data_IF_760414242465
#
_entry.id   IF_760414242465
#
_cell.length_a   1.000
_cell.length_b   1.000
_cell.length_c   1.000
_cell.angle_alpha   90.00
_cell.angle_beta   90.00
_cell.angle_gamma   90.00
#
_symmetry.space_group_name_H-M   'P 1'
#
loop_
_entity.id
_entity.type
_entity.pdbx_description
1 polymer ?
#
# COMPACT_ATOMS: atom_id res chain seq x y z
N UNK A 1 14.86 8.80 5.30
CA UNK A 1 14.30 8.22 3.98
C UNK A 1 14.54 9.24 3.10
N UNK A 2 14.83 8.62 1.85
CA UNK A 2 14.98 9.09 0.63
C UNK A 2 13.94 9.06 -0.47
N UNK A 3 12.98 9.82 -1.07
CA UNK A 3 12.05 10.14 -2.13
C UNK A 3 13.06 8.63 -3.11
N UNK A 4 12.31 8.25 -4.03
CA UNK A 4 12.26 7.83 -5.14
C UNK A 4 11.60 8.19 -6.45
N UNK A 5 10.51 8.90 -5.59
CA UNK A 5 9.15 9.42 -6.54
C UNK A 5 9.52 10.39 -7.39
N UNK A 6 8.53 10.66 -9.14
CA UNK A 6 8.96 11.61 -9.58
C UNK A 6 9.10 11.00 -10.69
N UNK A 7 9.85 11.70 -11.81
CA UNK A 7 9.97 11.15 -13.22
C UNK A 7 11.05 9.82 -13.40
N UNK A 8 10.40 8.80 -13.80
CA UNK A 8 11.03 7.25 -14.38
C UNK A 8 11.53 7.16 -16.10
N UNK A 9 11.96 6.91 -16.34
CA UNK A 9 11.97 6.03 -17.34
C UNK A 9 11.17 4.74 -17.38
N UNK A 10 10.61 4.37 -18.73
CA UNK A 10 9.13 3.50 -18.68
C UNK A 10 9.09 3.00 -20.39
N UNK A 11 9.23 1.85 -20.73
CA UNK A 11 8.94 0.66 -22.10
C UNK A 11 7.57 0.02 -21.54
N UNK A 12 6.40 -0.06 -22.46
CA UNK A 12 6.04 -1.18 -22.54
C UNK A 12 6.62 -2.30 -22.69
N UNK A 13 5.99 -3.53 -22.71
CA UNK A 13 6.81 -4.82 -22.45
C UNK A 13 5.61 -5.96 -23.36
N UNK A 14 6.21 -6.96 -23.67
CA UNK A 14 4.92 -8.28 -24.15
C UNK A 14 4.54 -8.69 -22.84
N UNK A 15 4.18 -10.08 -22.86
CA UNK A 15 3.55 -11.04 -22.37
C UNK A 15 4.55 -12.06 -21.90
N UNK A 16 5.91 -11.63 -22.59
CA UNK A 16 6.80 -12.35 -21.96
C UNK A 16 7.81 -11.91 -20.80
N UNK A 17 7.92 -12.61 -19.60
CA UNK A 17 8.70 -12.24 -18.91
C UNK A 17 10.19 -11.98 -19.62
N UNK A 18 11.07 -10.94 -19.02
CA UNK A 18 12.40 -10.79 -19.13
C UNK A 18 12.50 -10.19 -20.45
N UNK A 19 11.63 -9.93 -21.38
CA UNK A 19 11.70 -8.87 -22.49
C UNK A 19 12.93 -8.17 -22.59
N UNK A 20 13.52 -7.50 -22.08
CA UNK A 20 14.37 -6.69 -21.28
C UNK A 20 15.54 -6.68 -20.87
N UNK A 21 16.86 -6.52 -21.12
CA UNK A 21 17.68 -6.44 -20.27
C UNK A 21 17.67 -5.94 -18.89
N UNK A 22 17.58 -6.29 -17.92
CA UNK A 22 17.63 -5.54 -16.71
C UNK A 22 18.96 -4.90 -16.42
N UNK A 23 20.14 -5.10 -16.90
CA UNK A 23 21.13 -4.06 -16.65
C UNK A 23 21.08 -3.29 -17.89
N UNK A 24 20.44 -2.87 -18.65
CA UNK A 24 20.42 -2.09 -19.65
C UNK A 24 19.47 -0.84 -19.74
N UNK A 25 20.02 0.30 -20.30
CA UNK A 25 18.82 0.80 -20.23
C UNK A 25 17.82 0.32 -21.23
N UNK A 26 16.25 0.97 -21.05
CA UNK A 26 15.33 0.56 -21.67
C UNK A 26 15.46 0.95 -22.90
N UNK A 27 14.88 0.64 -24.33
CA UNK A 27 15.11 0.93 -25.66
C UNK A 27 13.59 1.60 -25.72
N UNK A 28 13.83 2.90 -26.59
CA UNK A 28 12.56 3.53 -27.07
C UNK A 28 12.05 4.23 -25.57
N UNK A 29 12.25 3.92 -24.44
CA UNK A 29 12.15 4.78 -23.35
C UNK A 29 11.26 6.30 -23.11
N UNK A 30 10.66 6.30 -22.52
CA UNK A 30 9.22 7.69 -22.24
C UNK A 30 9.50 8.05 -21.02
N UNK A 31 9.51 8.93 -20.38
CA UNK A 31 9.27 9.32 -19.19
C UNK A 31 8.13 9.02 -19.02
N UNK A 32 7.42 9.05 -17.52
CA UNK A 32 6.44 8.90 -16.66
C UNK A 32 6.68 8.69 -15.12
N UNK A 33 5.42 9.25 -14.69
CA UNK A 33 5.89 9.93 -13.07
C UNK A 33 5.02 8.32 -11.78
N UNK A 34 6.06 8.47 -11.39
CA UNK A 34 5.58 7.43 -10.19
C UNK A 34 6.00 8.39 -8.97
N UNK A 35 4.82 8.62 -8.27
CA UNK A 35 3.83 7.13 -8.30
C UNK A 35 2.65 7.63 -9.07
N UNK A 36 2.32 6.74 -9.53
CA UNK A 36 0.78 6.69 -10.58
C UNK A 36 0.89 5.54 -11.45
N UNK A 37 -0.39 5.04 -11.96
CA UNK A 37 -0.98 4.28 -12.85
C UNK A 37 -0.24 4.93 -14.09
N UNK A 38 0.40 3.99 -14.85
CA UNK A 38 0.79 4.21 -16.20
C UNK A 38 -0.39 4.42 -16.89
N UNK A 39 -1.19 3.75 -17.14
CA UNK A 39 -2.07 3.34 -18.03
C UNK A 39 -3.30 4.68 -18.36
N UNK A 40 -3.27 6.12 -17.53
CA UNK A 40 -3.87 7.48 -18.15
C UNK A 40 -3.21 8.79 -17.75
N UNK A 41 -1.47 8.27 -17.99
CA UNK A 41 -0.30 9.44 -18.24
C UNK A 41 -0.39 9.83 -19.52
N UNK A 42 -1.11 9.13 -20.47
CA UNK A 42 -0.67 9.89 -21.56
C UNK A 42 -2.21 9.66 -22.60
N UNK A 43 -3.22 10.53 -22.71
CA UNK A 43 -4.23 10.58 -23.23
C UNK A 43 -4.52 10.21 -24.90
N UNK A 44 -3.15 9.92 -25.51
CA UNK A 44 -3.00 10.05 -26.93
C UNK A 44 -2.75 8.45 -27.46
N UNK A 45 -2.54 8.07 -26.76
CA UNK A 45 -2.69 6.15 -27.00
C UNK A 45 -3.53 5.56 -26.13
N UNK A 46 -4.23 5.21 -26.63
CA UNK A 46 -4.77 3.79 -26.14
C UNK A 46 -4.14 2.56 -26.14
N UNK A 47 -2.75 2.59 -26.41
CA UNK A 47 -1.35 1.49 -25.63
C UNK A 47 -1.21 1.04 -25.05
N UNK A 48 -1.46 2.27 -23.70
CA UNK A 48 -0.97 2.26 -22.64
C UNK A 48 -2.37 1.85 -21.37
N UNK A 49 -3.46 2.32 -22.07
CA UNK A 49 -4.66 1.87 -21.12
C UNK A 49 -4.65 0.36 -21.42
N UNK A 50 -4.88 -0.14 -22.96
CA UNK A 50 -5.07 -1.05 -23.20
C UNK A 50 -3.94 -2.22 -22.74
N UNK A 51 -2.64 -2.12 -22.46
CA UNK A 51 -1.60 -2.61 -22.33
C UNK A 51 -2.25 -3.75 -21.13
N UNK A 52 -1.55 -5.35 -21.56
CA UNK A 52 -1.66 -6.45 -20.86
C UNK A 52 -0.50 -7.49 -20.70
N UNK A 53 0.22 -6.98 -19.88
CA UNK A 53 1.22 -7.79 -19.61
C UNK A 53 2.61 -7.06 -19.46
N UNK A 54 3.55 -7.17 -19.51
CA UNK A 54 4.91 -6.61 -18.89
C UNK A 54 5.50 -5.07 -18.86
N UNK A 55 4.87 -4.32 -18.01
CA UNK A 55 5.43 -2.66 -18.33
C UNK A 55 6.75 -2.51 -17.69
N UNK A 56 7.79 -1.73 -17.83
CA UNK A 56 9.06 -1.47 -17.38
C UNK A 56 9.60 -0.03 -17.15
N UNK A 57 10.09 0.05 -15.94
CA UNK A 57 10.64 0.96 -15.47
C UNK A 57 11.73 1.08 -14.67
N UNK A 58 12.54 2.22 -15.29
CA UNK A 58 13.97 2.28 -15.18
C UNK A 58 14.24 3.79 -14.19
N UNK A 59 15.57 4.02 -13.30
CA UNK A 59 15.62 5.17 -12.72
C UNK A 59 17.19 4.86 -12.11
N UNK A 60 18.20 5.64 -12.22
CA UNK A 60 19.33 5.93 -11.62
C UNK A 60 18.96 6.35 -10.08
N UNK A 61 19.66 5.52 -9.33
CA UNK A 61 19.46 5.55 -8.17
C UNK A 61 21.01 6.18 -7.21
N UNK A 62 21.12 7.23 -6.48
CA UNK A 62 22.57 7.31 -6.02
C UNK A 62 22.11 7.55 -4.23
N UNK A 63 23.19 6.63 -3.78
CA UNK A 63 22.89 6.58 -2.34
C UNK A 63 23.66 7.72 -1.80
N UNK A 64 22.83 8.36 -0.70
CA UNK A 64 24.27 9.87 -0.25
C UNK A 64 25.14 9.35 0.68
N UNK A 65 25.98 10.16 0.44
CA UNK A 65 27.40 9.58 1.87
C UNK A 65 27.57 9.60 3.20
N UNK A 66 26.16 10.11 3.38
CA UNK A 66 26.02 10.14 5.14
C UNK A 66 25.34 8.82 5.23
N UNK A 67 24.81 8.30 4.38
CA UNK A 67 24.79 6.90 5.01
C UNK A 67 25.42 5.82 4.87
N UNK A 68 26.58 6.13 4.99
CA UNK A 68 27.90 5.26 5.27
C UNK A 68 27.24 4.01 6.78
N UNK A 69 27.49 3.18 6.38
CA UNK A 69 28.16 2.35 7.50
C UNK A 69 26.69 1.86 8.11
N UNK A 70 24.98 2.24 7.63
CA UNK A 70 23.95 2.44 7.71
C UNK A 70 23.16 0.59 7.11
N UNK A 71 22.67 0.21 7.47
CA UNK A 71 22.03 -0.77 6.88
C UNK A 71 20.82 -0.03 5.38
N UNK A 72 20.50 -0.21 4.32
CA UNK A 72 20.26 0.43 3.77
C UNK A 72 18.80 -0.54 3.05
N UNK A 73 17.56 -0.12 2.69
CA UNK A 73 16.34 -0.63 2.38
C UNK A 73 15.55 0.14 1.34
N UNK A 74 15.56 -0.56 0.30
CA UNK A 74 14.54 -0.24 -1.06
C UNK A 74 13.28 -0.86 -0.56
N UNK A 75 11.93 0.16 -0.54
CA UNK A 75 10.83 -0.30 -0.42
C UNK A 75 9.96 0.46 -1.53
N UNK A 76 8.79 -0.16 -1.70
CA UNK A 76 7.77 -0.02 -2.88
C UNK A 76 6.70 -0.29 -1.72
N UNK A 77 5.81 0.76 -2.01
CA UNK A 77 4.45 1.09 -1.31
C UNK A 77 3.44 0.03 -2.27
N UNK A 78 3.74 0.23 -3.52
CA UNK A 78 2.78 -1.01 -4.22
C UNK A 78 3.30 -1.04 -5.84
N UNK A 79 3.26 -2.03 -6.32
CA UNK A 79 3.66 -2.42 -8.29
C UNK A 79 2.36 -3.89 -8.14
N UNK A 80 1.44 -3.07 -9.16
CA UNK A 80 0.54 -3.94 -9.46
C UNK A 80 0.67 -4.43 -10.77
N UNK A 81 0.56 -5.65 -10.85
CA UNK A 81 0.05 -7.07 -9.34
C UNK A 81 1.62 -8.04 -8.97
N UNK A 82 2.10 -7.93 -9.92
CA UNK A 82 3.45 -8.61 -9.78
C UNK A 82 4.33 -7.71 -10.00
N UNK A 83 5.32 -8.01 -9.48
CA UNK A 83 6.83 -7.11 -9.56
C UNK A 83 8.23 -7.73 -9.47
N UNK A 84 9.31 -8.02 -10.18
CA UNK A 84 9.94 -8.28 -10.59
C UNK A 84 11.79 -7.17 -10.28
N UNK A 85 12.11 -6.87 -9.55
CA UNK A 85 13.01 -5.65 -9.14
C UNK A 85 14.37 -5.73 -9.45
N UNK A 86 15.63 -4.86 -9.79
CA UNK A 86 16.71 -5.39 -9.74
C UNK A 86 17.53 -4.20 -9.96
N UNK A 87 18.82 -4.36 -9.27
CA UNK A 87 19.97 -3.14 -8.98
C UNK A 87 20.63 -3.32 -9.58
N UNK A 88 21.34 -3.02 -10.74
CA UNK A 88 22.56 -3.01 -11.62
C UNK A 88 22.24 -4.75 -12.49
N UNK A 89 21.30 -5.06 -13.03
CA UNK A 89 20.81 -6.21 -13.17
C UNK A 89 20.85 -7.44 -12.38
N UNK A 90 20.95 -7.28 -11.24
CA UNK A 90 20.65 -8.39 -10.17
C UNK A 90 19.12 -8.65 -9.69
N UNK A 91 18.79 -9.15 -9.43
CA UNK A 91 17.45 -9.69 -8.73
C UNK A 91 17.58 -9.49 -7.67
N UNK A 92 16.97 -8.44 -7.03
CA UNK A 92 16.70 -8.15 -5.46
C UNK A 92 15.20 -8.53 -4.99
N UNK A 93 14.51 -8.45 -5.80
CA UNK A 93 12.96 -8.93 -5.26
C UNK A 93 11.70 -9.32 -6.16
N UNK A 94 11.21 -10.52 -5.74
CA UNK A 94 10.15 -10.31 -6.79
C UNK A 94 8.88 -10.53 -5.35
N UNK A 95 7.59 -9.97 -5.90
CA UNK A 95 6.16 -9.53 -4.96
C UNK A 95 5.06 -10.20 -6.33
N UNK A 96 4.57 -10.01 -5.57
CA UNK A 96 2.89 -10.77 -5.89
C UNK A 96 1.95 -10.14 -4.78
N UNK A 97 1.07 -9.13 -4.99
CA UNK A 97 0.11 -8.73 -4.41
C UNK A 97 0.00 -6.75 -4.34
N UNK A 98 -0.84 -6.41 -5.86
CA UNK A 98 -0.43 -5.45 -6.33
C UNK A 98 -0.62 -3.66 -4.99
N UNK A 99 -1.35 -4.25 -3.62
CA UNK A 99 -1.96 -3.62 -2.92
C UNK A 99 -1.25 -3.43 -1.92
N UNK A 100 0.04 -4.31 -1.72
CA UNK A 100 1.07 -4.33 -0.42
C UNK A 100 2.36 -3.96 -0.79
N UNK A 101 2.60 -3.26 0.32
CA UNK A 101 4.20 -3.05 0.22
C UNK A 101 4.93 -4.45 0.66
N UNK A 102 5.98 -3.97 -0.35
CA UNK A 102 7.39 -4.98 0.27
C UNK A 102 8.73 -4.08 -0.15
N UNK A 103 9.81 -5.05 0.18
CA UNK A 103 11.13 -4.50 0.50
C UNK A 103 12.27 -5.27 0.57
N UNK A 104 13.44 -4.65 -0.31
CA UNK A 104 14.37 -4.89 -0.05
C UNK A 104 15.81 -4.57 0.63
N UNK A 105 16.41 -5.86 1.20
CA UNK A 105 18.19 -5.37 2.17
C UNK A 105 18.73 -5.03 0.24
N UNK A 106 19.56 -3.58 0.63
CA UNK A 106 19.98 -3.57 -0.58
C UNK A 106 21.67 -3.00 -0.06
N UNK A 107 21.87 -3.41 1.59
CA UNK A 107 23.07 -2.79 1.94
C UNK A 107 24.21 -3.22 1.16
N UNK A 108 24.33 -4.39 0.93
CA UNK A 108 25.84 -5.27 0.38
C UNK A 108 25.46 -4.56 -1.26
N UNK A 109 24.45 -3.91 -1.63
CA UNK A 109 24.59 -3.72 -3.50
C UNK A 109 24.86 -2.22 -3.71
N UNK A 110 24.39 -1.37 -2.58
CA UNK A 110 24.54 0.39 -2.86
C UNK A 110 25.58 0.68 -2.12
N UNK A 111 26.19 0.95 -2.64
CA UNK A 111 26.91 1.61 -1.66
C UNK A 111 26.72 2.97 -1.27
N UNK A 112 27.51 4.31 -0.35
CA UNK A 112 27.38 5.58 -0.61
C UNK A 112 28.43 6.35 -1.77
N UNK A 113 28.00 7.23 -2.36
CA UNK A 113 28.15 7.84 -3.26
C UNK A 113 28.05 7.12 -4.95
N UNK A 114 27.60 6.13 -4.93
CA UNK A 114 27.87 5.22 -5.99
C UNK A 114 26.37 5.15 -6.33
N UNK A 115 26.23 5.39 -8.24
CA UNK A 115 24.53 5.48 -8.86
C UNK A 115 24.63 3.74 -9.44
N UNK A 116 23.78 3.30 -9.16
CA UNK A 116 23.37 2.17 -9.51
C UNK A 116 21.83 2.40 -10.40
N UNK A 117 21.55 1.58 -11.70
CA UNK A 117 20.24 1.10 -12.23
C UNK A 117 19.23 0.48 -11.28
N UNK A 118 18.60 1.00 -11.42
CA UNK A 118 17.45 0.48 -10.99
C UNK A 118 15.93 0.14 -11.51
N UNK A 119 15.82 -0.96 -11.60
CA UNK A 119 14.75 -1.45 -13.03
C UNK A 119 13.97 -2.49 -12.84
N UNK A 120 12.74 -2.32 -12.67
CA UNK A 120 11.28 -2.84 -11.84
C UNK A 120 10.29 -3.26 -13.18
N UNK A 121 9.90 -4.44 -13.45
CA UNK A 121 9.08 -5.31 -14.38
C UNK A 121 7.34 -5.16 -13.58
N UNK A 122 6.69 -4.71 -13.98
CA UNK A 122 5.52 -4.93 -13.40
C UNK A 122 4.55 -5.58 -14.47
N UNK A 123 3.96 -6.67 -14.03
CA UNK A 123 2.89 -7.47 -14.96
C UNK A 123 1.48 -7.19 -14.36
N UNK A 124 0.64 -6.24 -15.18
CA UNK A 124 -0.63 -6.21 -14.93
C UNK A 124 -1.88 -7.09 -15.09
N UNK A 125 -1.14 -8.05 -15.79
CA UNK A 125 -1.72 -9.29 -16.29
C UNK A 125 -2.74 -10.29 -14.49
N UNK A 126 -4.14 -9.82 -14.96
CA UNK A 126 -4.82 -10.85 -13.80
C UNK A 126 -5.52 -12.72 -14.01
N UNK A 127 -5.25 -12.97 -13.07
CA UNK A 127 -5.92 -14.81 -13.61
C UNK A 127 -6.13 -15.28 -12.19
N UNK A 128 -6.69 -16.50 -12.04
CA UNK A 128 -6.87 -17.45 -10.99
C UNK A 128 -5.96 -17.47 -9.83
N UNK A 129 -5.14 -16.74 -10.15
CA UNK A 129 -3.64 -16.62 -9.04
C UNK A 129 -3.35 -15.30 -8.19
N UNK A 130 -4.11 -14.53 -8.81
CA UNK A 130 -4.21 -12.46 -8.49
C UNK A 130 -5.21 -12.78 -7.39
N UNK A 131 -4.89 -11.45 -6.84
CA UNK A 131 -5.89 -10.64 -6.31
C UNK A 131 -6.06 -9.16 -6.95
N UNK A 132 -7.05 -8.92 -7.07
CA UNK A 132 -8.05 -9.64 -7.51
C UNK A 132 -7.83 -10.15 -9.03
N UNK A 133 -8.92 -11.49 -8.27
CA UNK A 133 -8.94 -12.55 -9.55
C UNK A 133 -9.43 -12.05 -10.83
N UNK A 134 -9.26 -13.05 -11.84
CA UNK A 134 -9.55 -12.47 -13.45
C UNK A 134 -9.18 -13.60 -14.37
N UNK A 135 -9.63 -12.97 -15.07
CA UNK A 135 -9.54 -14.53 -16.30
C UNK A 135 -8.16 -14.41 -17.04
N UNK A 136 -7.43 -14.90 -17.92
CA UNK A 136 -6.82 -14.83 -18.81
C UNK A 136 -6.68 -14.09 -20.23
N UNK A 137 -7.88 -13.89 -20.37
CA UNK A 137 -8.20 -12.77 -21.42
C UNK A 137 -8.14 -11.15 -21.01
N UNK A 138 -7.43 -11.15 -19.25
CA UNK A 138 -7.75 -9.74 -19.23
C UNK A 138 -9.07 -9.57 -18.13
N UNK A 139 -10.46 -10.00 -18.02
CA UNK A 139 -11.14 -9.82 -17.02
C UNK A 139 -11.34 -10.00 -16.03
N UNK A 140 -11.98 -9.13 -15.05
CA UNK A 140 -12.21 -10.05 -13.40
C UNK A 140 -12.76 -10.87 -13.82
N UNK A 141 -13.10 -11.53 -13.04
CA UNK A 141 -13.85 -12.85 -12.95
C UNK A 141 -15.37 -12.26 -12.65
N UNK A 142 -15.43 -11.46 -11.83
CA UNK A 142 -16.97 -10.59 -11.21
C UNK A 142 -17.90 -10.27 -12.17
N UNK A 143 -17.12 -9.81 -13.20
CA UNK A 143 -18.28 -9.30 -14.58
C UNK A 143 -17.38 -9.92 -15.78
N UNK A 144 -17.42 -11.23 -15.39
CA UNK A 144 -16.91 -11.94 -16.59
C UNK A 144 -18.04 -11.92 -17.75
N UNK A 145 -17.76 -13.03 -18.69
CA UNK A 145 -18.81 -12.94 -20.13
C UNK A 145 -20.05 -13.28 -20.35
N UNK A 146 -19.63 -13.97 -18.73
CA UNK A 146 -21.08 -15.60 -18.55
C UNK A 146 -22.36 -14.17 -18.13
N UNK A 147 -21.96 -13.21 -17.84
CA UNK A 147 -23.38 -12.40 -17.03
C UNK A 147 -23.91 -11.44 -18.26
N UNK A 148 -23.21 -11.21 -19.54
CA UNK A 148 -23.42 -10.19 -20.40
C UNK A 148 -24.69 -10.37 -21.11
N UNK A 149 -24.80 -12.37 -21.24
CA UNK A 149 -26.23 -12.76 -21.89
C UNK A 149 -26.25 -12.69 -23.53
N UNK A 150 -24.99 -11.75 -23.93
CA UNK A 150 -24.95 -11.62 -25.72
C UNK A 150 -23.95 -12.74 -26.61
N UNK A 151 -24.59 -13.96 -27.06
CA UNK A 151 -23.36 -14.88 -27.94
C UNK A 151 -22.47 -14.24 -28.45
N UNK A 152 -23.21 -12.88 -29.53
CA UNK A 152 -22.26 -12.30 -29.99
C UNK A 152 -21.09 -11.24 -29.79
N UNK A 153 -21.52 -10.69 -28.11
CA UNK A 153 -20.28 -10.18 -27.77
C UNK A 153 -18.72 -11.33 -26.60
N UNK A 154 -19.52 -12.30 -26.61
CA UNK A 154 -18.50 -13.82 -26.31
C UNK A 154 -17.73 -14.03 -27.46
N UNK A 155 -18.39 -14.41 -29.11
CA UNK A 155 -17.10 -14.65 -29.86
C UNK A 155 -16.44 -13.56 -30.16
N UNK A 156 -16.78 -12.40 -30.16
CA UNK A 156 -15.70 -11.39 -30.66
C UNK A 156 -14.76 -10.98 -29.37
N UNK A 157 -15.16 -11.16 -28.37
CA UNK A 157 -14.15 -10.98 -27.02
C UNK A 157 -13.18 -12.03 -27.28
N UNK A 158 -13.46 -13.51 -27.43
CA UNK A 158 -12.78 -14.57 -27.69
C UNK A 158 -11.46 -14.33 -28.85
N UNK A 159 -12.08 -13.99 -29.80
CA UNK A 159 -11.07 -13.33 -30.88
C UNK A 159 -10.36 -12.27 -30.78
N UNK A 160 -10.41 -11.53 -29.53
CA UNK A 160 -9.64 -10.56 -29.52
C UNK A 160 -8.49 -10.78 -28.97
N UNK A 161 -7.10 -10.42 -29.32
CA UNK A 161 -5.94 -10.59 -28.28
C UNK A 161 -6.69 -10.16 -26.62
N UNK A 162 -5.81 -10.45 -25.48
CA UNK A 162 -6.03 -10.02 -23.73
C UNK A 162 -5.45 -8.46 -24.31
N UNK A 163 -6.75 -7.92 -23.54
CA UNK A 163 -6.50 -6.53 -23.09
C UNK A 163 -6.75 -6.18 -22.36
N UNK A 164 -6.17 -4.78 -21.51
CA UNK A 164 -6.61 -4.53 -20.24
C UNK A 164 -7.96 -3.36 -20.64
N UNK A 165 -8.82 -4.08 -19.65
CA UNK A 165 -10.62 -3.45 -20.33
C UNK A 165 -10.98 -2.87 -18.91
N UNK A 166 -12.01 -2.04 -18.73
CA UNK A 166 -12.89 -1.35 -17.53
C UNK A 166 -13.55 -2.43 -17.45
N UNK A 167 -14.00 -2.98 -16.31
CA UNK A 167 -14.99 -3.95 -15.32
C UNK A 167 -15.62 -3.27 -15.09
N UNK A 168 -17.01 -2.83 -15.20
CA UNK A 168 -18.02 -2.33 -14.02
C UNK A 168 -17.45 -0.51 -13.51
N UNK A 169 -17.41 -0.49 -12.25
CA UNK A 169 -16.94 0.80 -11.44
C UNK A 169 -15.17 0.75 -11.30
N UNK A 170 -14.89 -0.62 -12.15
CA UNK A 170 -13.60 -1.06 -11.77
C UNK A 170 -12.38 -1.20 -12.83
N UNK A 171 -11.21 0.15 -13.21
CA UNK A 171 -10.71 -0.48 -14.11
C UNK A 171 -9.62 -1.00 -13.35
N UNK A 172 -9.03 -1.85 -14.49
CA UNK A 172 -7.53 -2.51 -13.65
C UNK A 172 -6.27 -1.61 -13.76
N UNK A 173 -5.80 -0.52 -13.45
CA UNK A 173 -5.21 0.01 -13.16
C UNK A 173 -3.73 -0.63 -12.63
N UNK A 174 -3.04 -0.11 -13.26
CA UNK A 174 -1.56 -0.76 -13.16
C UNK A 174 -0.44 0.11 -13.10
N UNK A 175 0.88 -0.29 -12.67
CA UNK A 175 2.27 0.17 -12.53
C UNK A 175 2.88 0.62 -10.77
N UNK A 176 3.46 1.35 -10.64
CA UNK A 176 4.12 1.70 -9.46
C UNK A 176 3.06 2.74 -8.63
N UNK A 177 2.13 2.19 -7.79
CA UNK A 177 1.02 3.18 -7.28
C UNK A 177 1.20 3.74 -6.41
N UNK A 178 2.46 3.64 -5.33
CA UNK A 178 2.61 4.15 -4.11
C UNK A 178 4.49 4.38 -3.96
N UNK A 179 4.25 5.28 -3.54
CA UNK A 179 5.78 5.56 -3.33
C UNK A 179 6.90 4.62 -2.61
N UNK A 180 7.65 5.04 -3.72
CA UNK A 180 9.78 4.20 -3.63
C UNK A 180 10.39 4.74 -2.71
N UNK A 181 10.93 4.47 -1.63
CA UNK A 181 11.89 5.28 -0.85
C UNK A 181 12.74 3.98 -0.76
N UNK A 182 14.27 4.89 -0.61
CA UNK A 182 15.23 4.43 0.41
C UNK A 182 15.27 4.70 1.87
N UNK A 183 15.26 4.29 2.77
CA UNK A 183 15.53 4.06 4.31
C UNK A 183 16.46 3.70 4.61
N UNK A 184 17.24 4.09 5.85
CA UNK A 184 18.13 3.56 6.39
C UNK A 184 18.11 3.41 7.97
N UNK A 185 18.43 2.35 8.68
CA UNK A 185 18.24 2.07 9.75
C UNK A 185 20.17 1.90 10.45
N UNK A 186 20.53 2.04 11.59
CA UNK A 186 21.29 1.27 11.86
C UNK A 186 21.48 -0.49 11.94
N UNK A 187 22.73 -0.90 11.99
CA UNK A 187 23.04 -2.62 12.20
C UNK A 187 21.99 -2.99 13.15
N UNK A 188 22.28 -2.98 14.03
CA UNK A 188 20.80 -3.01 15.16
C UNK A 188 19.98 -2.35 14.90
N UNK A 189 18.88 -2.44 14.77
CA UNK A 189 17.21 -1.85 14.58
C UNK A 189 16.20 -2.44 15.18
N UNK A 190 14.95 -1.85 15.38
CA UNK A 190 13.49 -2.37 15.74
C UNK A 190 13.21 -2.63 14.25
N UNK A 191 12.88 -4.57 14.23
CA UNK A 191 11.99 -4.44 13.03
C UNK A 191 10.51 -4.53 13.15
N UNK A 192 9.67 -4.70 14.28
CA UNK A 192 8.75 -4.23 14.04
C UNK A 192 8.15 -4.03 15.55
N UNK A 193 7.09 -3.50 15.84
CA UNK A 193 6.26 -3.06 17.40
C UNK A 193 4.98 -3.34 16.84
N UNK A 194 4.45 -3.89 17.99
CA UNK A 194 3.18 -4.49 18.07
C UNK A 194 2.34 -3.26 19.46
N UNK A 195 0.99 -2.75 18.84
CA UNK A 195 0.59 -1.78 20.05
C UNK A 195 -0.82 -2.08 20.34
N UNK A 196 -1.18 -2.52 21.57
CA UNK A 196 -2.35 -3.11 22.35
C UNK A 196 -3.02 -2.20 22.92
N UNK A 197 -4.11 -0.95 22.94
CA UNK A 197 -4.42 -0.21 23.96
C UNK A 197 -5.78 -0.73 24.25
N UNK A 198 -5.82 -0.43 25.49
CA UNK A 198 -7.50 -1.05 26.29
C UNK A 198 -8.06 0.14 27.27
N UNK A 199 -9.35 0.52 26.50
CA UNK A 199 -10.14 2.15 27.31
C UNK A 199 -9.88 1.83 28.66
N UNK A 200 -8.90 0.97 29.03
CA UNK A 200 -9.19 1.52 30.98
C UNK A 200 -7.21 2.08 30.71
N UNK A 201 -6.89 2.25 29.91
CA UNK A 201 -5.57 3.02 29.87
C UNK A 201 -4.60 2.26 29.42
N UNK A 202 -4.68 0.64 29.92
CA UNK A 202 -3.37 -0.08 29.41
C UNK A 202 -3.03 -0.65 28.13
N UNK A 203 -2.30 -0.70 27.71
CA UNK A 203 -1.32 -0.79 26.90
C UNK A 203 -0.25 -1.63 26.48
N UNK A 204 -0.66 -2.44 26.13
CA UNK A 204 0.62 -3.71 25.98
C UNK A 204 1.20 -4.04 24.46
N UNK A 205 2.29 -4.15 24.61
CA UNK A 205 2.97 -3.90 23.65
C UNK A 205 4.30 -5.00 23.40
N UNK A 206 4.74 -5.05 22.55
CA UNK A 206 6.09 -5.93 21.91
C UNK A 206 7.07 -5.29 20.65
N UNK A 207 8.21 -5.14 21.15
CA UNK A 207 9.05 -4.43 20.14
C UNK A 207 9.94 -5.87 19.61
N UNK A 208 10.07 -6.05 18.46
CA UNK A 208 11.19 -7.46 17.73
C UNK A 208 12.33 -6.62 17.20
N UNK A 209 13.20 -6.97 17.75
CA UNK A 209 14.76 -6.35 17.32
C UNK A 209 15.35 -7.04 16.68
N UNK A 210 16.78 -6.96 16.08
CA UNK A 210 17.89 -7.56 15.26
C UNK A 210 18.85 -7.62 16.28
N UNK A 211 19.32 -7.49 17.09
CA UNK A 211 20.26 -7.39 17.74
C UNK A 211 19.69 -7.18 19.60
N UNK A 212 20.66 -6.44 20.33
CA UNK A 212 20.63 -7.11 22.06
C UNK A 212 20.35 -5.64 22.68
N UNK A 213 20.45 -4.64 22.13
CA UNK A 213 20.76 -3.36 22.61
C UNK A 213 18.89 -3.60 23.62
N UNK A 214 19.52 -2.47 24.70
CA UNK A 214 17.99 -2.32 25.41
C UNK A 214 17.02 -1.79 24.65
N UNK A 215 15.59 -2.02 24.88
CA UNK A 215 14.67 -1.63 24.75
C UNK A 215 14.19 -0.53 25.60
N UNK A 216 13.55 1.00 25.49
CA UNK A 216 13.01 1.94 26.25
C UNK A 216 11.86 2.42 25.18
N UNK A 217 10.71 2.22 26.46
CA UNK A 217 9.43 2.70 25.70
C UNK A 217 8.55 3.67 26.14
N UNK A 218 8.26 4.90 25.68
CA UNK A 218 7.72 5.77 26.59
C UNK A 218 6.50 6.21 25.37
N UNK A 219 5.50 6.32 26.12
CA UNK A 219 3.90 6.73 25.64
C UNK A 219 4.19 8.32 25.80
N UNK A 220 4.28 9.07 24.47
CA UNK A 220 3.83 10.62 24.66
C UNK A 220 2.27 11.22 24.13
N UNK A 221 1.87 12.03 24.84
CA UNK A 221 0.84 12.50 24.82
C UNK A 221 0.84 13.21 23.17
N UNK A 222 -0.61 14.07 22.82
CA UNK A 222 -0.41 14.78 21.74
C UNK A 222 0.20 16.30 21.98
N UNK A 223 0.50 16.28 22.75
CA UNK A 223 1.21 17.84 23.07
C UNK A 223 3.11 17.09 23.01
N UNK A 224 3.49 15.77 22.67
CA UNK A 224 4.31 14.99 22.94
C UNK A 224 5.18 15.01 24.53
N UNK A 225 4.61 14.70 25.68
CA UNK A 225 5.02 15.18 26.86
C UNK A 225 4.82 13.63 26.99
N UNK A 226 5.65 12.64 27.68
CA UNK A 226 5.80 11.72 28.42
C UNK A 226 4.72 11.52 29.53
N UNK A 227 3.97 10.67 29.36
CA UNK A 227 2.73 10.15 30.17
C UNK A 227 3.27 8.73 30.91
N UNK A 228 3.71 8.43 29.95
CA UNK A 228 4.34 6.72 30.52
C UNK A 228 5.32 6.02 30.34
N UNK A 229 5.81 5.27 30.83
CA UNK A 229 7.27 4.54 30.31
C UNK A 229 7.78 3.39 31.04
N UNK A 230 8.03 2.11 29.82
CA UNK A 230 8.55 0.81 30.47
C UNK A 230 10.12 0.48 29.50
N UNK A 231 10.60 -0.28 30.61
CA UNK A 231 11.92 -1.00 30.00
C UNK A 231 11.57 -1.98 29.70
N UNK A 232 12.22 -2.50 28.54
CA UNK A 232 12.12 -3.96 27.44
C UNK A 232 11.67 -4.08 26.71
N UNK A 233 11.57 -5.24 25.56
CA UNK A 233 11.22 -5.68 24.45
C UNK A 233 9.49 -5.88 24.32
N UNK A 234 9.07 -6.25 25.44
CA UNK A 234 7.56 -6.80 25.92
C UNK A 234 6.81 -5.95 27.07
N UNK A 235 5.89 -5.78 27.37
CA UNK A 235 5.39 -5.86 28.69
C UNK A 235 3.93 -4.80 28.37
N UNK A 236 3.53 -3.82 29.70
CA UNK A 236 2.24 -3.16 29.67
C UNK A 236 2.95 -2.38 30.55
N UNK A 237 2.07 -1.06 29.78
CA UNK A 237 2.17 0.52 30.18
C UNK A 237 0.53 0.64 31.16
N UNK A 238 0.77 1.35 31.55
CA UNK A 238 -0.71 1.55 32.06
C UNK A 238 -0.55 3.53 31.66
N UNK A 239 -1.48 4.21 30.80
CA UNK A 239 -1.88 5.99 30.80
C UNK A 239 -2.55 6.11 31.54
N UNK A 240 -2.43 6.97 33.05
CA UNK A 240 -3.41 8.02 33.69
C UNK A 240 -3.98 8.49 33.08
N UNK A 241 -5.32 8.69 32.84
CA UNK A 241 -6.40 9.86 32.32
C UNK A 241 -6.43 9.34 31.31
N UNK A 242 -6.74 8.50 30.58
CA UNK A 242 -6.68 8.14 29.03
C UNK A 242 -7.56 8.87 28.29
N UNK A 243 -7.07 9.22 27.41
CA UNK A 243 -8.13 9.88 26.48
C UNK A 243 -8.41 9.26 24.87
N UNK A 244 -9.80 8.72 25.36
CA UNK A 244 -10.17 7.92 24.15
C UNK A 244 -10.11 8.40 22.94
N UNK A 245 -9.87 7.96 21.49
CA UNK A 245 -10.19 8.46 19.94
C UNK A 245 -11.25 8.31 19.96
N UNK A 246 -12.10 9.12 19.20
CA UNK A 246 -13.44 9.10 19.23
C UNK A 246 -13.59 9.67 17.14
N UNK A 247 -14.67 9.04 16.75
CA UNK A 247 -14.64 9.58 15.38
C UNK A 247 -15.04 11.23 15.17
N UNK A 248 -14.84 11.64 14.62
CA UNK A 248 -15.79 13.44 14.34
C UNK A 248 -17.14 12.65 14.31
N UNK A 249 -18.14 14.20 15.04
CA UNK A 249 -17.48 15.16 15.55
C UNK A 249 -16.95 15.16 17.26
N UNK A 250 -16.40 13.62 17.60
CA UNK A 250 -15.21 14.17 18.90
C UNK A 250 -14.41 14.14 18.16
N UNK A 251 -13.24 13.43 19.13
CA UNK A 251 -11.94 14.15 18.85
C UNK A 251 -10.96 12.91 18.57
N UNK A 252 -10.35 13.10 17.77
CA UNK A 252 -9.57 11.80 17.10
C UNK A 252 -7.82 11.81 18.13
N UNK A 253 -8.65 11.13 19.08
CA UNK A 253 -7.08 11.64 19.98
C UNK A 253 -5.85 9.97 19.92
N UNK A 254 -4.81 10.90 19.47
CA UNK A 254 -3.65 10.42 19.48
C UNK A 254 -2.55 10.04 20.45
N UNK A 255 -1.81 9.21 20.87
CA UNK A 255 -0.92 8.83 21.59
C UNK A 255 0.62 8.77 20.60
N UNK A 256 1.53 8.39 20.77
CA UNK A 256 2.97 7.79 20.53
C UNK A 256 3.67 7.07 21.36
N UNK A 257 4.06 5.74 20.95
CA UNK A 257 4.66 5.00 21.49
C UNK A 257 5.88 5.25 20.50
N UNK A 258 6.91 6.07 21.31
CA UNK A 258 8.31 6.55 21.08
C UNK A 258 8.93 5.49 21.72
N UNK A 259 9.82 4.23 20.54
CA UNK A 259 10.82 3.01 21.12
C UNK A 259 11.78 3.61 20.41
N UNK A 260 12.94 3.31 22.04
CA UNK A 260 14.24 3.65 21.28
C UNK A 260 15.17 1.78 21.83
N UNK A 261 15.98 1.15 20.97
CA UNK A 261 16.67 0.29 20.66
C UNK A 261 18.62 0.60 20.32
N UNK A 262 19.11 1.12 21.30
CA UNK A 262 20.81 1.33 21.03
C UNK A 262 20.62 2.68 20.22
N UNK A 263 20.98 2.63 18.77
CA UNK A 263 20.71 3.96 17.99
C UNK A 263 19.86 4.31 17.29
N UNK A 264 18.41 3.12 17.13
CA UNK A 264 17.82 2.91 16.33
C UNK A 264 16.58 3.73 17.15
N UNK A 265 15.66 4.18 16.90
CA UNK A 265 14.19 5.44 17.19
C UNK A 265 13.05 4.94 16.15
N UNK A 266 12.33 4.29 16.55
CA UNK A 266 10.47 4.24 16.06
C UNK A 266 9.52 5.16 16.53
N UNK A 267 8.88 5.83 15.87
CA UNK A 267 7.20 5.99 16.38
C UNK A 267 6.20 5.13 16.20
N UNK A 268 5.50 4.96 16.54
CA UNK A 268 3.85 4.38 16.25
C UNK A 268 3.37 5.09 17.18
N UNK A 269 2.24 5.83 16.20
CA UNK A 269 0.88 6.73 16.75
C UNK A 269 0.06 5.40 16.84
N UNK A 270 -1.11 5.65 17.86
CA UNK A 270 -1.89 5.07 18.61
C UNK A 270 -3.19 5.18 18.66
N UNK A 271 -4.43 4.96 18.72
CA UNK A 271 -5.75 5.68 19.36
C UNK A 271 -6.06 4.90 20.43
N UNK A 272 -6.67 4.80 21.44
CA UNK A 272 -7.11 4.30 22.48
C UNK A 272 -8.30 3.76 22.05
N UNK A 273 -9.24 3.02 21.45
CA UNK A 273 -10.53 2.47 21.42
C UNK A 273 -11.07 1.34 21.47
N UNK A 274 -12.17 0.91 21.69
CA UNK A 274 -12.97 -0.29 22.00
C UNK A 274 -13.67 -0.36 20.90
N UNK A 275 -14.16 -1.35 19.85
CA UNK A 275 -14.94 -2.04 19.05
C UNK A 275 -15.79 -3.11 19.33
N UNK A 276 -16.65 -3.13 19.37
CA UNK A 276 -17.43 -4.41 20.39
C UNK A 276 -19.03 -4.41 19.09
N UNK A 277 -19.65 -5.90 18.46
CA UNK A 277 -20.63 -5.84 18.35
C UNK A 277 -21.77 -6.90 18.95
N UNK A 278 -22.75 -6.15 19.75
CA UNK A 278 -23.52 -6.72 20.28
C UNK A 278 -25.17 -6.69 19.46
N UNK A 279 -25.09 -7.97 19.41
CA UNK A 279 -26.54 -8.24 18.63
C UNK A 279 -26.02 -7.47 17.34
N UNK A 280 -27.31 -6.40 17.02
CA UNK A 280 -27.25 -6.01 15.58
C UNK A 280 -27.04 -4.52 16.16
N UNK A 281 -26.21 -4.02 16.68
CA UNK A 281 -25.63 -2.72 17.49
C UNK A 281 -23.84 -3.14 17.07
N UNK A 282 -23.15 -1.65 16.58
CA UNK A 282 -21.89 -1.46 16.60
C UNK A 282 -21.70 -0.56 18.17
N UNK A 283 -20.59 -0.99 18.61
CA UNK A 283 -20.36 -0.04 19.98
C UNK A 283 -19.03 0.46 19.61
N UNK A 284 -18.67 1.91 19.79
CA UNK A 284 -17.55 2.80 20.03
C UNK A 284 -17.02 2.95 21.53
N UNK A 285 -16.30 2.28 21.68
CA UNK A 285 -16.13 2.77 23.71
C UNK A 285 -17.53 2.73 24.23
N UNK A 286 -18.09 1.60 24.10
CA UNK A 286 -19.35 1.33 25.05
C UNK A 286 -20.67 2.00 24.38
N UNK A 287 -20.62 3.05 23.52
CA UNK A 287 -21.52 3.58 23.06
C UNK A 287 -21.89 3.17 21.60
N UNK A 288 -23.23 3.15 20.92
CA UNK A 288 -23.53 3.11 19.72
C UNK A 288 -23.06 3.79 18.96
N UNK A 289 -22.64 3.18 18.19
CA UNK A 289 -22.27 3.77 16.72
C UNK A 289 -22.96 3.72 15.26
N UNK A 290 -23.14 5.01 14.95
CA UNK A 290 -24.17 4.73 13.61
C UNK A 290 -22.96 5.50 12.34
N UNK A 291 -22.61 4.11 11.68
CA UNK A 291 -21.70 4.91 9.84
C UNK A 291 -22.34 5.48 9.03
N UNK A 292 -22.09 7.16 9.05
CA UNK A 292 -22.32 7.50 8.12
C UNK A 292 -20.77 7.65 6.70
N UNK A 293 -20.91 7.20 5.91
CA UNK A 293 -20.04 7.37 5.21
C UNK A 293 -20.29 6.73 3.57
N UNK A 294 -19.03 7.34 2.90
CA UNK A 294 -19.07 6.50 1.23
C UNK A 294 -17.90 5.60 1.00
N UNK A 295 -18.13 4.87 0.12
CA UNK A 295 -17.33 3.68 -0.70
C UNK A 295 -16.07 4.63 -1.16
N UNK A 296 -15.20 4.84 -1.13
CA UNK A 296 -14.18 5.58 -2.14
C UNK A 296 -13.33 4.82 -3.22
N UNK A 297 -12.67 5.27 -4.07
CA UNK A 297 -11.27 4.67 -5.04
C UNK A 297 -10.40 5.61 -4.99
N UNK A 298 -9.25 5.27 -5.58
CA UNK A 298 -7.93 5.73 -5.48
C UNK A 298 -7.26 6.75 -6.62
N UNK A 299 -8.45 6.34 -7.50
CA UNK A 299 -7.78 6.84 -9.13
C UNK A 299 -8.89 8.06 -9.16
N UNK A 300 -8.27 8.70 -9.86
CA UNK A 300 -7.99 10.14 -10.51
C UNK A 300 -7.45 10.55 -11.95
N UNK A 301 -8.89 11.12 -12.66
CA UNK A 301 -8.40 11.31 -14.23
C UNK A 301 -7.24 11.55 -14.51
N UNK A 302 -6.42 12.83 -13.77
CA UNK A 302 -5.11 13.02 -14.16
C UNK A 302 -4.06 11.48 -14.39
N UNK A 303 -3.83 10.45 -12.83
CA UNK A 303 -3.19 9.87 -12.99
C UNK A 303 -3.33 8.38 -12.89
N UNK A 304 -5.21 8.17 -13.01
CA UNK A 304 -5.23 6.56 -12.77
C UNK A 304 -5.42 6.61 -11.37
N UNK A 305 -4.85 5.13 -10.87
CA UNK A 305 -4.48 4.83 -9.44
C UNK A 305 -3.46 5.34 -8.99
N UNK A 306 -3.03 6.15 -8.40
CA UNK A 306 -2.11 6.57 -7.78
C UNK A 306 -1.48 7.48 -6.38
N UNK A 307 -0.95 7.24 -5.45
CA UNK A 307 -0.70 7.78 -4.12
C UNK A 307 -0.51 9.40 -4.29
N UNK A 308 -1.54 10.05 -3.89
CA UNK A 308 -1.47 11.70 -4.42
C UNK A 308 -2.36 11.85 -2.91
N UNK A 309 -1.03 12.96 -2.06
CA UNK A 309 -1.57 13.40 -0.55
C UNK A 309 -2.53 14.72 -0.48
N UNK A 310 -2.59 15.03 -1.87
CA UNK A 310 -2.91 16.84 -2.06
C UNK A 310 -4.90 15.90 -2.48
N UNK A 311 -4.96 15.09 -3.01
CA UNK A 311 -6.17 14.46 -3.28
C UNK A 311 -6.87 14.12 -2.18
N UNK A 312 -5.92 12.70 -1.24
CA UNK A 312 -6.49 12.35 0.24
C UNK A 312 -7.18 13.15 1.37
N UNK A 313 -5.99 14.66 1.16
CA UNK A 313 -6.60 15.68 2.23
C UNK A 313 -8.32 16.17 1.86
N UNK A 314 -8.01 16.93 0.15
CA UNK A 314 -9.75 16.83 -0.18
C UNK A 314 -10.70 15.92 0.03
N UNK A 315 -10.41 14.56 0.07
CA UNK A 315 -11.77 13.75 0.04
C UNK A 315 -12.02 13.64 1.12
N UNK A 316 -11.17 13.49 2.39
CA UNK A 316 -11.38 14.10 3.44
C UNK A 316 -11.96 14.76 3.98
N UNK A 317 -11.73 16.42 3.70
CA UNK A 317 -12.55 17.26 3.55
C UNK A 317 -13.95 17.62 3.09
N UNK A 318 -13.80 16.49 2.23
CA UNK A 318 -15.21 16.36 1.39
C UNK A 318 -16.23 15.24 2.09
N UNK A 319 -15.67 14.33 2.85
CA UNK A 319 -15.99 13.73 3.78
C UNK A 319 -16.52 14.31 5.20
N UNK A 320 -15.66 14.92 5.91
CA UNK A 320 -16.14 16.11 6.71
C UNK A 320 -16.98 17.02 6.84
N UNK A 321 -17.32 17.93 5.06
CA UNK A 321 -18.33 18.92 4.82
C UNK A 321 -19.25 17.71 4.62
N UNK A 322 -19.43 16.68 4.07
CA UNK A 322 -20.81 15.94 3.80
C UNK A 322 -21.31 15.60 5.65
N UNK A 323 -20.53 15.23 6.80
CA UNK A 323 -20.87 15.08 7.94
C UNK A 323 -20.70 13.79 8.30
N UNK A 324 -19.95 12.97 7.10
CA UNK A 324 -19.54 11.63 7.16
C UNK A 324 -18.57 11.07 8.78
N UNK A 325 -18.30 10.26 8.93
CA UNK A 325 -17.41 9.44 9.88
C UNK A 325 -16.86 8.30 9.65
N UNK A 326 -17.23 7.78 7.97
CA UNK A 326 -16.35 6.11 8.35
C UNK A 326 -16.07 6.56 6.56
N UNK A 327 -15.34 5.96 5.86
CA UNK A 327 -15.26 5.44 4.52
C UNK A 327 -14.97 3.86 4.42
N UNK A 328 -15.46 3.27 3.25
CA UNK A 328 -15.07 2.27 2.68
C UNK A 328 -14.15 2.17 1.63
N UNK A 329 -12.50 1.57 1.79
CA UNK A 329 -11.99 1.06 0.61
C UNK A 329 -12.16 0.48 -0.48
N UNK A 330 -13.14 0.77 -1.59
CA UNK A 330 -13.41 -0.09 -2.41
C UNK A 330 -12.46 -0.19 -3.44
N UNK A 331 -11.84 -1.09 -4.10
CA UNK A 331 -12.11 -2.86 -3.38
C UNK A 331 -10.97 -3.30 -3.07
N UNK A 332 -10.11 -2.53 -2.19
CA UNK A 332 -8.49 -2.98 -2.22
C UNK A 332 -8.13 -2.52 -0.42
N UNK A 333 -6.97 -2.79 -0.22
CA UNK A 333 -6.19 -1.76 1.23
C UNK A 333 -5.60 -0.68 0.45
N UNK A 334 -6.14 0.44 0.90
CA UNK A 334 -5.38 1.92 0.29
C UNK A 334 -3.71 1.90 1.06
N UNK A 335 -3.37 3.24 0.30
CA UNK A 335 -1.88 3.37 1.14
C UNK A 335 -2.13 3.84 2.53
N UNK A 336 -1.10 3.30 3.41
CA UNK A 336 -0.60 3.56 4.67
C UNK A 336 -0.90 4.86 4.71
N UNK A 337 -0.32 6.02 4.25
CA UNK A 337 -0.39 7.36 4.31
C UNK A 337 -2.13 7.38 4.80
N UNK A 338 -2.81 6.70 3.70
CA UNK A 338 -4.48 7.23 3.99
C UNK A 338 -5.10 6.95 4.83
N UNK A 339 -4.47 5.93 5.91
CA UNK A 339 -4.86 5.43 6.99
C UNK A 339 -4.48 6.15 8.78
N UNK A 340 -3.48 6.42 8.22
CA UNK A 340 -2.56 7.52 8.98
C UNK A 340 -3.44 9.09 8.79
N UNK A 341 -4.30 9.52 7.83
CA UNK A 341 -4.64 10.52 7.74
C UNK A 341 -6.33 10.62 8.41
N UNK A 342 -6.99 9.03 8.44
CA UNK A 342 -7.92 8.65 8.90
C UNK A 342 -7.82 8.64 10.35
N UNK A 343 -6.99 8.24 10.78
CA UNK A 343 -6.30 8.19 12.48
C UNK A 343 -6.60 9.68 12.89
N UNK A 344 -5.82 10.38 12.23
CA UNK A 344 -5.70 11.96 12.69
C UNK A 344 -7.04 12.98 12.86
N UNK A 345 -7.82 12.54 11.12
CA UNK A 345 -8.86 13.10 11.12
C UNK A 345 -10.33 12.43 11.81
N UNK A 346 -9.78 11.37 12.79
CA UNK A 346 -11.39 11.16 13.16
C UNK A 346 -12.38 10.53 12.24
N UNK A 347 -11.36 9.55 11.28
CA UNK A 347 -12.38 8.86 10.19
C UNK A 347 -12.68 7.30 10.52
N UNK A 348 -13.70 6.76 10.48
CA UNK A 348 -13.25 5.34 10.52
C UNK A 348 -13.38 4.79 9.49
N UNK A 349 -12.53 3.83 9.10
CA UNK A 349 -12.60 2.55 7.93
C UNK A 349 -13.05 1.47 7.98
N UNK A 350 -13.61 0.65 7.02
CA UNK A 350 -13.68 -0.14 6.71
C UNK A 350 -13.21 -0.99 5.75
N UNK A 351 -12.13 -1.40 5.85
CA UNK A 351 -11.13 -2.04 4.89
C UNK A 351 -11.53 -3.06 4.09
N UNK A 352 -11.16 -3.20 2.73
CA UNK A 352 -11.61 -4.45 2.05
C UNK A 352 -10.36 -4.96 1.46
N UNK A 353 -10.25 -6.52 1.40
CA UNK A 353 -8.92 -6.92 0.63
C UNK A 353 -9.38 -6.95 -0.65
N UNK A 354 -8.17 -7.14 -1.60
CA UNK A 354 -8.47 -7.43 -3.30
C UNK A 354 -9.42 -8.17 -3.42
N UNK A 355 -10.22 -8.22 -3.00
CA UNK A 355 -10.72 -10.17 -3.68
C UNK A 355 -12.15 -9.54 -4.53
N UNK A 356 -12.32 -8.45 -5.06
CA UNK A 356 -13.44 -8.53 -6.21
C UNK A 356 -13.24 -9.90 -7.23
N UNK A 357 -14.81 -10.35 -7.57
CA UNK A 357 -14.94 -11.38 -8.06
C UNK A 357 -14.89 -12.60 -7.23
N UNK A 358 -13.99 -12.56 -6.29
CA UNK A 358 -14.21 -14.07 -5.58
C UNK A 358 -15.87 -14.54 -5.18
N UNK A 359 -16.08 -15.61 -5.48
CA UNK A 359 -17.93 -16.06 -5.21
C UNK A 359 -18.49 -15.44 -6.14
N UNK A 360 -18.50 -14.67 -7.14
CA UNK A 360 -19.72 -14.14 -7.88
C UNK A 360 -19.53 -15.05 -9.40
N UNK A 361 -18.88 -16.29 -9.85
CA UNK A 361 -19.03 -16.63 -10.90
C UNK A 361 -18.49 -18.24 -10.61
N UNK A 362 -20.08 -19.09 -10.71
CA UNK A 362 -19.53 -20.50 -10.86
C UNK A 362 -18.59 -21.27 -11.42
N UNK A 363 -17.69 -20.50 -12.46
CA UNK A 363 -16.19 -20.82 -13.28
C UNK A 363 -15.14 -20.91 -12.48
N UNK A 364 -15.43 -19.77 -11.55
CA UNK A 364 -13.78 -19.55 -11.12
C UNK A 364 -14.41 -20.06 -9.05
N UNK A 365 -13.30 -21.20 -8.42
CA UNK A 365 -12.85 -21.38 -7.21
C UNK A 365 -11.58 -20.98 -6.98
N UNK A 366 -11.17 -19.58 -6.81
CA UNK A 366 -10.24 -19.58 -6.35
C UNK A 366 -9.63 -19.99 -4.93
N UNK A 367 -10.19 -20.19 -4.10
CA UNK A 367 -9.61 -20.97 -2.86
C UNK A 367 -9.31 -22.66 -3.53
N UNK A 368 -8.96 -22.72 -4.39
CA UNK A 368 -8.17 -23.79 -4.64
C UNK A 368 -6.86 -23.77 -5.37
N UNK A 369 -6.31 -22.18 -5.71
CA UNK A 369 -5.28 -22.23 -6.34
C UNK A 369 -4.72 -21.19 -5.24
N UNK A 370 -5.19 -20.67 -4.22
CA UNK A 370 -3.98 -19.53 -2.95
C UNK A 370 -4.51 -20.59 -1.78
N UNK A 371 -2.83 -20.99 -1.79
CA UNK A 371 -2.19 -21.37 -0.84
C UNK A 371 -2.58 -20.96 0.88
#
# INVERSE_FOLDING_TARGET
>A
KLSLDGTWEFALGSCAENQFDPAKPLPDAQPIAVPASYNDQNDQTTALRRHYGWAWYQRNVTLPAFCAGQRVVLRFGSVTHTANVWLNGQLIAQHKGGFTPFEADVTALLHPGETVLLTVACDNRVNHSTLPVGNEDGQLAFFGSDNAGIPSVEAAKRAAAPQNRPNFDFFNYAGIHRPVVLYTTPKEYIEDVTVVPAVDGTVQYAVKTTGSAPVHVTVLDADGNAVASAEGAEGTITIPEVHLWEPRPGTPYLYTLHVTCGADVYDQTFGVRSIEVRGTQVLLNGKPLYFKGFCKHEDFTAHGRGFDPVLNIKDVNLIHWANANAVRTSHYPYAEEFYDLCDREGILVMDETPAVGIGGGAAVNPYKEYP
#
